data_IF_156169365363
#
_entry.id   IF_156169365363
#
_cell.length_a   1.000
_cell.length_b   1.000
_cell.length_c   1.000
_cell.angle_alpha   90.00
_cell.angle_beta   90.00
_cell.angle_gamma   90.00
#
_symmetry.space_group_name_H-M   'P 1'
#
loop_
_entity.id
_entity.type
_entity.pdbx_description
1 polymer ?
#
# COMPACT_ATOMS: atom_id res chain seq x y z
N UNK A 1 21.24 3.83 18.29
CA UNK A 1 20.32 4.52 17.48
C UNK A 1 20.32 4.90 15.80
N UNK A 2 20.79 6.21 16.01
CA UNK A 2 21.60 6.84 15.10
C UNK A 2 22.31 6.90 14.45
N UNK A 3 23.85 6.43 15.04
CA UNK A 3 24.90 5.92 14.35
C UNK A 3 24.47 3.90 14.24
N UNK A 4 23.67 3.45 14.48
CA UNK A 4 23.37 2.17 13.56
C UNK A 4 22.91 2.07 12.90
N UNK A 5 21.91 2.81 12.32
CA UNK A 5 21.04 2.97 11.44
C UNK A 5 21.45 3.08 10.01
N UNK A 6 22.51 4.43 9.65
CA UNK A 6 23.25 5.22 9.07
C UNK A 6 23.87 4.06 8.22
N UNK A 7 23.88 3.22 8.14
CA UNK A 7 24.16 2.57 6.87
C UNK A 7 23.25 1.36 6.50
N UNK A 8 22.41 1.28 6.94
CA UNK A 8 21.43 1.03 6.26
C UNK A 8 20.30 1.95 5.37
N UNK A 9 20.59 3.22 5.76
CA UNK A 9 19.77 4.17 5.17
C UNK A 9 21.22 4.77 3.76
N UNK A 10 22.21 4.61 4.11
CA UNK A 10 22.71 5.11 3.27
C UNK A 10 22.65 4.76 1.30
N UNK A 11 22.17 5.43 0.51
CA UNK A 11 21.76 5.11 -0.33
C UNK A 11 20.49 3.92 -1.23
N UNK A 12 19.57 4.18 -0.03
CA UNK A 12 17.87 3.94 -0.06
C UNK A 12 17.19 4.81 -0.88
N UNK A 13 16.68 4.48 -1.42
CA UNK A 13 15.18 5.58 -2.24
C UNK A 13 14.11 5.25 -1.80
N UNK A 14 14.10 3.76 -1.44
CA UNK A 14 12.47 3.35 -0.85
C UNK A 14 12.66 2.83 0.36
N UNK A 15 11.73 2.93 1.37
CA UNK A 15 11.97 2.09 3.08
C UNK A 15 10.68 1.53 3.82
N UNK A 16 10.18 0.09 2.81
CA UNK A 16 9.37 -0.19 3.91
C UNK A 16 9.40 -0.22 5.51
N UNK A 17 8.73 -0.12 6.68
CA UNK A 17 9.14 -0.43 7.79
C UNK A 17 7.54 -1.16 8.39
N UNK A 18 7.94 -2.21 8.77
CA UNK A 18 6.95 -2.82 9.23
C UNK A 18 6.43 -3.04 10.82
N UNK A 19 5.87 -2.83 11.52
CA UNK A 19 5.64 -2.12 13.03
C UNK A 19 3.93 -2.49 13.89
N UNK A 20 4.35 -3.15 15.18
CA UNK A 20 3.25 -2.98 15.91
C UNK A 20 3.29 -1.76 16.62
N UNK A 21 2.16 -1.20 15.93
CA UNK A 21 2.14 0.60 16.58
C UNK A 21 1.64 0.82 18.04
N UNK A 22 1.42 -0.68 18.92
CA UNK A 22 1.46 -0.45 20.21
C UNK A 22 2.22 -1.06 20.93
N UNK A 23 3.52 -1.63 20.46
CA UNK A 23 4.51 -1.55 21.57
C UNK A 23 5.83 -0.51 21.82
N UNK A 24 5.82 -0.33 22.64
CA UNK A 24 6.99 0.83 23.66
C UNK A 24 8.37 1.06 22.50
N UNK A 25 8.67 0.08 21.84
CA UNK A 25 9.89 -0.04 20.82
C UNK A 25 9.34 0.88 19.82
N UNK A 26 7.77 0.82 19.34
CA UNK A 26 7.63 1.51 18.01
C UNK A 26 6.90 2.72 18.15
N UNK A 27 6.42 2.92 19.35
CA UNK A 27 6.14 4.09 20.23
C UNK A 27 7.51 5.12 20.30
N UNK A 28 8.68 4.39 20.94
CA UNK A 28 9.79 5.13 21.21
C UNK A 28 10.50 5.20 19.68
N UNK A 29 10.51 4.61 18.93
CA UNK A 29 11.77 4.55 17.40
C UNK A 29 11.27 5.16 16.17
N UNK A 30 9.99 4.59 16.17
CA UNK A 30 9.45 4.56 14.81
C UNK A 30 9.45 5.65 14.32
N UNK A 31 8.63 7.02 15.02
CA UNK A 31 8.53 8.16 14.58
C UNK A 31 9.99 8.99 13.86
N UNK A 32 10.85 8.93 14.74
CA UNK A 32 11.83 9.69 14.70
C UNK A 32 13.18 8.67 13.87
N UNK A 33 12.60 7.23 12.95
CA UNK A 33 13.44 6.67 12.40
C UNK A 33 12.19 7.18 10.79
N UNK A 34 11.58 7.17 10.54
CA UNK A 34 10.27 7.95 9.58
C UNK A 34 11.55 9.63 9.47
N UNK A 35 11.40 10.13 10.18
CA UNK A 35 11.87 11.39 10.09
C UNK A 35 12.69 11.60 9.30
N UNK A 36 14.18 10.41 10.07
CA UNK A 36 15.61 10.45 9.69
C UNK A 36 15.35 10.12 7.99
N UNK A 37 14.93 9.61 7.58
CA UNK A 37 15.05 8.56 6.51
C UNK A 37 14.53 9.91 5.55
N UNK A 38 12.77 10.40 5.91
CA UNK A 38 12.39 11.49 5.23
C UNK A 38 13.27 12.93 4.86
N UNK A 39 14.43 12.95 5.68
CA UNK A 39 15.58 13.89 5.85
C UNK A 39 16.60 14.00 4.90
N UNK A 40 16.74 12.41 3.98
CA UNK A 40 17.65 12.13 3.61
C UNK A 40 16.49 11.98 2.24
N UNK A 41 15.46 12.19 1.60
CA UNK A 41 15.28 12.44 1.07
C UNK A 41 14.39 10.99 0.42
N UNK A 42 14.61 9.79 1.30
CA UNK A 42 13.76 8.57 1.16
C UNK A 42 12.35 8.38 1.42
N UNK A 43 11.76 7.72 0.34
CA UNK A 43 10.49 7.38 0.46
C UNK A 43 10.09 6.53 1.56
N UNK A 44 8.96 6.54 2.52
CA UNK A 44 8.75 5.94 3.38
C UNK A 44 7.14 4.92 3.45
N UNK A 45 7.11 3.97 3.53
CA UNK A 45 5.83 3.19 3.37
C UNK A 45 6.03 2.28 4.94
N UNK A 46 5.17 2.27 5.78
CA UNK A 46 5.13 2.22 6.81
C UNK A 46 3.35 1.15 6.92
N UNK A 47 4.10 0.14 7.53
CA UNK A 47 2.86 -1.31 7.55
C UNK A 47 2.93 -1.16 8.96
N UNK A 48 1.70 -0.75 9.58
CA UNK A 48 1.16 -0.23 11.27
C UNK A 48 0.43 -1.58 11.12
N UNK A 49 0.57 -2.22 12.48
CA UNK A 49 -0.42 -3.46 12.81
C UNK A 49 -0.79 -2.53 13.98
N UNK A 50 -1.73 -2.51 14.09
CA UNK A 50 -2.84 -2.19 15.26
C UNK A 50 -2.93 -3.63 16.32
N UNK A 51 -3.17 -3.06 18.03
CA UNK A 51 -3.15 -4.58 18.83
C UNK A 51 -4.65 -4.92 18.40
N UNK A 52 -4.52 -6.06 19.11
CA UNK A 52 -5.98 -6.69 19.82
C UNK A 52 -6.48 -6.27 20.75
N UNK A 53 -8.00 -5.90 20.62
CA UNK A 53 -8.67 -5.34 21.69
C UNK A 53 -8.43 -5.94 23.06
N UNK A 54 -8.32 -7.12 23.64
CA UNK A 54 -7.84 -7.96 24.59
C UNK A 54 -6.35 -7.13 25.05
N UNK A 55 -5.13 -6.82 24.15
CA UNK A 55 -4.08 -6.13 24.85
C UNK A 55 -4.61 -4.83 25.80
N UNK A 56 -5.23 -4.16 25.74
CA UNK A 56 -6.15 -3.03 27.03
C UNK A 56 -5.81 -2.08 26.44
N UNK A 57 -6.50 -1.17 26.87
CA UNK A 57 -7.45 0.30 26.56
C UNK A 57 -6.24 1.29 26.25
N UNK A 58 -4.94 1.23 26.76
CA UNK A 58 -3.37 1.96 26.94
C UNK A 58 -3.20 1.37 26.01
N UNK A 59 -2.83 0.40 25.39
CA UNK A 59 -1.81 0.12 23.91
C UNK A 59 -2.57 0.49 22.80
N UNK A 60 -4.00 0.03 22.89
CA UNK A 60 -5.01 0.87 21.43
C UNK A 60 -4.52 2.08 21.04
N UNK A 61 -4.82 2.95 22.74
CA UNK A 61 -4.91 4.77 22.51
C UNK A 61 -3.15 5.20 22.09
N UNK A 62 -2.33 4.69 22.86
CA UNK A 62 -0.92 5.06 22.46
C UNK A 62 -1.11 4.44 20.82
N UNK A 63 -1.33 3.39 20.34
CA UNK A 63 -1.33 2.65 18.67
C UNK A 63 -1.89 3.95 18.10
N UNK A 64 -3.04 4.03 18.44
CA UNK A 64 -4.13 5.28 17.46
C UNK A 64 -3.70 6.63 17.51
N UNK A 65 -2.77 6.88 18.40
CA UNK A 65 -1.96 8.25 18.56
C UNK A 65 -0.62 8.42 17.82
N UNK A 66 -0.25 7.18 17.70
CA UNK A 66 1.56 6.94 16.55
C UNK A 66 0.50 6.93 15.24
N UNK A 67 -0.27 6.10 14.99
CA UNK A 67 -1.04 6.52 13.67
C UNK A 67 -1.70 7.47 13.18
N UNK A 68 -2.41 8.54 13.95
CA UNK A 68 -2.87 9.57 13.57
C UNK A 68 -1.19 10.38 13.16
N UNK A 69 0.28 10.65 13.84
CA UNK A 69 0.97 11.26 13.95
C UNK A 69 1.63 10.56 12.34
N UNK A 70 2.08 9.22 12.44
CA UNK A 70 2.25 8.53 11.24
C UNK A 70 1.79 9.02 9.97
N UNK A 71 0.40 8.54 10.21
CA UNK A 71 -0.50 9.95 8.64
C UNK A 71 0.07 10.91 7.98
N UNK A 72 0.55 11.55 8.97
CA UNK A 72 1.66 13.02 8.64
C UNK A 72 2.69 12.79 8.15
N UNK A 73 3.49 11.77 8.67
CA UNK A 73 4.57 12.00 8.02
C UNK A 73 4.95 10.95 7.03
N UNK A 74 4.48 10.05 7.21
CA UNK A 74 5.42 8.69 6.02
C UNK A 74 4.64 9.26 5.39
N UNK A 75 5.23 9.05 3.72
CA UNK A 75 4.85 9.14 2.29
C UNK A 75 3.35 8.08 1.96
N UNK A 76 3.19 6.53 2.41
CA UNK A 76 2.42 5.87 2.91
C UNK A 76 1.82 4.94 4.22
N UNK A 77 0.84 5.10 4.68
CA UNK A 77 0.62 4.25 5.90
C UNK A 77 -0.57 3.40 5.95
N UNK A 78 -0.12 2.14 5.55
CA UNK A 78 -0.86 0.95 5.61
C UNK A 78 -1.14 0.40 6.90
N UNK A 79 -2.78 0.42 7.03
CA UNK A 79 -2.83 -0.42 8.71
C UNK A 79 -3.71 -1.23 8.25
N UNK A 80 -3.02 -2.63 9.52
CA UNK A 80 -3.40 -3.53 9.34
C UNK A 80 -4.10 -3.96 10.96
N UNK A 81 -5.27 -4.82 10.91
CA UNK A 81 -6.23 -4.64 12.51
C UNK A 81 -5.74 -6.27 12.83
N UNK A 82 -5.19 -6.34 13.85
CA UNK A 82 -5.11 -7.72 14.29
C UNK A 82 -6.88 -8.27 15.12
N UNK A 83 -7.90 -7.27 15.54
CA UNK A 83 -8.96 -7.86 15.51
C UNK A 83 -9.45 -7.81 14.23
N UNK A 84 -9.32 -7.50 13.13
CA UNK A 84 -9.88 -7.82 11.58
C UNK A 84 -9.52 -9.76 11.15
N UNK A 85 -7.99 -9.71 11.57
CA UNK A 85 -7.60 -10.96 11.56
C UNK A 85 -8.18 -11.82 12.44
N UNK A 86 -8.54 -11.80 13.63
CA UNK A 86 -9.08 -12.63 15.01
C UNK A 86 -10.33 -12.71 14.09
N UNK A 87 -11.54 -12.11 13.76
CA UNK A 87 -12.87 -12.36 13.25
C UNK A 87 -12.27 -13.71 12.16
N UNK A 88 -11.48 -13.55 11.16
CA UNK A 88 -11.52 -14.89 9.70
C UNK A 88 -10.64 -15.78 10.72
N UNK A 89 -9.73 -15.92 11.56
CA UNK A 89 -9.42 -16.80 11.95
C UNK A 89 -8.74 -17.46 13.53
N UNK A 90 -10.49 -16.95 14.26
CA UNK A 90 -10.40 -17.08 15.54
C UNK A 90 -10.51 -18.57 16.14
N UNK A 91 -11.14 -19.32 15.24
CA UNK A 91 -10.98 -20.98 15.63
C UNK A 91 -9.43 -21.73 15.22
N UNK A 92 -8.60 -20.80 14.87
CA UNK A 92 -6.95 -21.44 14.55
C UNK A 92 -6.39 -21.56 15.79
N UNK A 93 -5.48 -22.45 16.15
CA UNK A 93 -4.32 -22.44 16.96
C UNK A 93 -3.42 -21.36 16.57
N UNK A 94 -3.20 -20.81 17.57
CA UNK A 94 -2.48 -19.39 18.04
C UNK A 94 -1.11 -19.16 17.05
N UNK A 95 -0.32 -20.55 16.75
CA UNK A 95 0.89 -20.13 16.03
C UNK A 95 0.30 -20.21 14.61
N UNK A 96 -0.93 -20.70 14.16
CA UNK A 96 -1.40 -20.85 12.79
C UNK A 96 -2.23 -19.89 12.16
N UNK A 97 -2.44 -19.11 13.08
CA UNK A 97 -3.07 -17.70 13.14
C UNK A 97 -2.17 -16.59 12.89
N UNK A 98 -1.11 -16.55 13.35
CA UNK A 98 0.37 -16.09 13.40
C UNK A 98 1.02 -15.82 11.88
N UNK A 99 0.89 -17.27 11.96
CA UNK A 99 1.54 -17.89 10.52
C UNK A 99 0.86 -17.36 9.28
N UNK A 100 -0.74 -17.26 9.55
CA UNK A 100 -1.81 -16.81 8.12
C UNK A 100 -1.65 -15.76 8.09
N UNK A 101 -1.71 -14.65 9.38
CA UNK A 101 -1.74 -13.51 9.37
C UNK A 101 -0.26 -12.72 8.71
N UNK A 102 0.83 -13.43 9.67
CA UNK A 102 2.38 -13.18 8.93
C UNK A 102 2.45 -13.21 7.06
N UNK A 103 1.93 -14.57 7.04
CA UNK A 103 2.04 -14.89 5.17
C UNK A 103 1.17 -13.92 4.15
N UNK A 104 -0.26 -13.27 4.90
CA UNK A 104 -1.38 -12.21 4.16
C UNK A 104 -0.32 -10.96 4.11
N UNK A 105 -0.11 -10.33 5.37
CA UNK A 105 0.79 -8.84 4.90
C UNK A 105 2.09 -9.14 4.54
N UNK A 106 2.97 -9.84 4.66
CA UNK A 106 3.69 -10.35 3.54
C UNK A 106 3.62 -10.20 2.23
N UNK A 107 2.80 -11.05 2.12
CA UNK A 107 1.95 -11.27 0.54
C UNK A 107 1.71 -9.95 -0.27
N UNK A 108 1.03 -9.18 1.08
CA UNK A 108 0.48 -7.68 0.35
C UNK A 108 1.93 -6.71 0.25
N UNK A 109 2.77 -6.62 1.09
CA UNK A 109 3.73 -5.65 0.99
C UNK A 109 4.75 -6.48 0.02
N UNK A 110 4.62 -7.95 -0.50
CA UNK A 110 5.34 -8.18 -1.42
C UNK A 110 4.96 -7.56 -2.71
N UNK A 111 3.54 -7.72 -2.89
CA UNK A 111 2.65 -7.37 -4.27
C UNK A 111 3.08 -6.06 -4.90
N UNK A 112 3.51 -4.78 -3.33
CA UNK A 112 3.58 -3.59 -3.93
C UNK A 112 4.80 -3.39 -4.36
N UNK A 113 6.05 -4.00 -3.77
CA UNK A 113 7.65 -3.59 -4.19
C UNK A 113 8.22 -5.08 -5.38
N UNK A 114 7.03 -5.88 -5.42
CA UNK A 114 7.61 -6.93 -6.35
C UNK A 114 7.33 -6.41 -8.49
N UNK A 115 6.35 -5.24 -8.23
CA UNK A 115 6.40 -4.62 -9.76
C UNK A 115 7.65 -4.21 -9.93
N UNK A 116 8.44 -3.72 -9.01
CA UNK A 116 9.65 -3.06 -9.32
C UNK A 116 11.12 -3.63 -9.80
N UNK A 117 10.69 -5.57 -8.98
CA UNK A 117 12.05 -6.22 -9.07
C UNK A 117 12.11 -7.45 -9.88
N UNK A 118 10.91 -7.46 -10.59
CA UNK A 118 10.24 -9.00 -10.96
C UNK A 118 9.73 -8.67 -12.62
N UNK A 119 9.93 -9.58 -13.54
CA UNK A 119 9.54 -9.57 -14.53
C UNK A 119 7.84 -9.35 -14.57
N UNK A 120 7.48 -8.05 -15.99
CA UNK A 120 6.27 -7.88 -15.43
C UNK A 120 5.53 -7.70 -17.27
N UNK A 121 3.90 -8.30 -16.96
CA UNK A 121 3.48 -7.70 -18.29
C UNK A 121 3.37 -6.43 -18.47
N UNK A 122 2.73 -5.41 -17.31
CA UNK A 122 3.01 -3.87 -17.14
C UNK A 122 4.28 -3.72 -16.25
N UNK A 123 5.39 -3.54 -16.81
CA UNK A 123 6.29 -2.51 -15.69
C UNK A 123 5.27 -1.53 -15.01
N UNK A 124 6.61 -1.30 -13.82
CA UNK A 124 6.52 -0.05 -12.93
C UNK A 124 7.30 0.42 -12.60
N UNK A 125 7.79 1.63 -12.89
CA UNK A 125 8.92 2.61 -12.36
C UNK A 125 9.08 3.09 -11.16
N UNK A 126 9.97 3.55 -10.87
CA UNK A 126 10.32 4.44 -9.10
C UNK A 126 9.07 5.65 -9.48
N UNK A 127 9.59 6.52 -10.17
CA UNK A 127 9.18 7.73 -10.36
C UNK A 127 7.24 7.33 -10.36
N UNK A 128 7.03 6.02 -10.91
CA UNK A 128 5.74 5.93 -11.30
C UNK A 128 5.08 5.89 -9.96
N UNK A 129 5.27 4.84 -8.63
CA UNK A 129 4.99 4.70 -8.02
C UNK A 129 5.50 5.73 -6.71
N UNK A 130 6.86 6.84 -7.36
CA UNK A 130 6.56 7.74 -5.86
C UNK A 130 5.40 8.73 -6.52
N UNK A 131 4.77 8.92 -7.74
CA UNK A 131 4.01 9.78 -7.35
C UNK A 131 2.91 9.46 -7.26
N UNK A 132 2.27 8.51 -7.14
CA UNK A 132 1.45 7.41 -6.56
C UNK A 132 1.63 7.88 -4.68
N UNK A 133 2.47 7.58 -4.45
CA UNK A 133 2.85 7.25 -2.99
C UNK A 133 3.22 8.77 -2.60
N UNK A 134 4.11 9.56 -2.60
CA UNK A 134 4.15 10.73 -2.48
C UNK A 134 3.19 11.59 -2.07
N UNK A 135 3.03 12.56 -0.97
CA UNK A 135 2.60 13.58 -0.25
C UNK A 135 1.27 12.70 0.58
N UNK A 136 1.06 11.19 0.24
CA UNK A 136 0.38 10.15 0.83
C UNK A 136 0.06 10.40 2.28
N UNK A 137 -0.84 9.36 2.57
CA UNK A 137 -1.13 9.36 4.18
C UNK A 137 -1.96 8.11 4.41
N UNK A 138 -2.54 7.66 5.60
CA UNK A 138 -3.35 6.71 5.53
C UNK A 138 -3.84 5.68 3.93
N UNK A 139 -3.38 4.47 4.23
CA UNK A 139 -3.59 4.18 2.38
C UNK A 139 -5.03 3.46 2.45
N UNK A 140 -5.69 3.60 1.57
CA UNK A 140 -7.05 2.50 1.05
C UNK A 140 -6.49 1.59 0.71
N UNK A 141 -6.38 0.39 1.82
CA UNK A 141 -5.71 -1.02 1.26
C UNK A 141 -6.95 -1.93 0.60
N UNK A 142 -7.05 -2.49 -0.32
CA UNK A 142 -7.43 -3.19 -0.76
C UNK A 142 -6.90 -4.57 -1.42
N UNK A 143 -7.04 -6.21 -1.39
CA UNK A 143 -6.64 -7.54 -1.90
C UNK A 143 -7.39 -8.24 -1.83
N UNK A 144 -7.02 -9.32 -2.58
CA UNK A 144 -7.80 -10.64 -2.74
C UNK A 144 -6.63 -11.40 -3.82
N UNK A 145 -7.25 -12.77 -3.30
CA UNK A 145 -6.46 -13.66 -4.38
C UNK A 145 -7.69 -14.85 -4.54
N UNK A 146 -7.66 -15.26 -5.90
CA UNK A 146 -8.85 -16.20 -6.24
C UNK A 146 -7.86 -17.03 -7.45
N UNK A 147 -8.62 -18.09 -7.68
CA UNK A 147 -8.72 -18.82 -8.96
C UNK A 147 -9.22 -19.65 -9.30
N UNK A 148 -9.38 -20.32 -10.22
CA UNK A 148 -10.29 -20.87 -11.12
C UNK A 148 -11.07 -20.00 -11.83
N UNK A 149 -12.49 -20.77 -12.24
CA UNK A 149 -13.20 -19.40 -13.41
C UNK A 149 -14.04 -18.74 -12.29
N UNK A 150 -14.16 -17.50 -13.04
CA UNK A 150 -14.78 -16.41 -12.82
C UNK A 150 -13.52 -15.96 -11.44
N UNK A 151 -12.40 -16.19 -11.36
CA UNK A 151 -11.30 -15.16 -10.29
C UNK A 151 -11.08 -13.65 -10.43
N UNK A 152 -11.41 -13.19 -11.10
CA UNK A 152 -11.60 -11.78 -11.89
C UNK A 152 -12.67 -10.89 -10.66
N UNK A 153 -13.24 -11.79 -11.05
CA UNK A 153 -14.68 -11.09 -10.36
C UNK A 153 -15.25 -11.85 -8.90
N UNK A 154 -14.35 -12.85 -8.34
CA UNK A 154 -14.77 -12.80 -7.30
C UNK A 154 -13.55 -11.92 -6.17
N UNK A 155 -12.58 -11.80 -6.72
CA UNK A 155 -11.21 -10.94 -6.71
C UNK A 155 -11.62 -9.47 -6.28
N UNK A 156 -12.75 -9.24 -6.96
CA UNK A 156 -13.26 -7.38 -6.70
C UNK A 156 -14.42 -7.83 -5.84
N UNK A 157 -14.64 -8.79 -5.49
CA UNK A 157 -15.63 -8.70 -4.14
C UNK A 157 -14.68 -8.69 -2.91
N UNK A 158 -13.50 -9.39 -2.73
CA UNK A 158 -12.56 -9.66 -1.76
C UNK A 158 -12.12 -8.14 -1.59
N UNK A 159 -11.11 -7.59 -2.31
CA UNK A 159 -11.08 -6.08 -2.24
C UNK A 159 -12.08 -5.35 -2.06
N UNK A 160 -13.28 -5.25 -2.44
CA UNK A 160 -14.18 -4.35 -1.50
C UNK A 160 -14.64 -4.36 0.13
N UNK A 161 -14.84 -6.03 -0.21
CA UNK A 161 -14.70 -6.63 1.53
C UNK A 161 -13.70 -6.28 2.53
N UNK A 162 -12.67 -5.71 1.79
CA UNK A 162 -11.75 -5.25 3.28
C UNK A 162 -11.96 -4.25 4.15
N UNK A 163 -12.19 -3.93 5.55
CA UNK A 163 -11.95 -3.03 5.87
C UNK A 163 -12.13 -1.51 5.79
N UNK A 164 -10.67 -1.70 5.05
CA UNK A 164 -10.67 0.32 4.92
C UNK A 164 -11.45 0.60 3.26
N UNK A 165 -11.78 -0.60 2.82
CA UNK A 165 -12.41 0.22 1.43
C UNK A 165 -14.37 0.53 2.00
N UNK A 166 -13.99 -0.18 3.44
CA UNK A 166 -15.66 -0.27 3.74
C UNK A 166 -16.06 1.37 4.51
N UNK A 167 -14.82 1.52 5.23
CA UNK A 167 -14.83 2.49 6.65
C UNK A 167 -14.88 3.61 5.67
N UNK A 168 -14.90 4.03 4.34
CA UNK A 168 -14.58 5.30 3.64
C UNK A 168 -15.53 5.64 2.24
N UNK A 169 -15.31 6.82 1.94
CA UNK A 169 -15.75 6.97 0.85
C UNK A 169 -14.72 6.90 -0.37
N UNK A 170 -14.91 6.04 -1.31
CA UNK A 170 -13.96 5.37 -2.58
C UNK A 170 -13.42 6.79 -3.53
N UNK A 171 -14.68 7.31 -3.13
CA UNK A 171 -14.42 9.02 -4.41
C UNK A 171 -13.74 9.98 -3.74
N UNK A 172 -13.00 9.63 -2.50
CA UNK A 172 -12.04 10.57 -2.40
C UNK A 172 -10.48 10.12 -2.30
N UNK A 173 -10.74 8.37 -3.61
CA UNK A 173 -9.06 8.29 -3.53
C UNK A 173 -8.55 9.17 -4.75
N UNK A 174 -7.35 9.57 -4.71
CA UNK A 174 -7.16 10.72 -5.92
C UNK A 174 -5.97 10.04 -6.33
N UNK A 175 -5.37 9.42 -6.01
CA UNK A 175 -4.36 8.25 -6.81
C UNK A 175 -4.68 6.67 -6.31
N UNK A 176 -4.40 5.59 -7.11
CA UNK A 176 -4.14 4.25 -6.70
C UNK A 176 -3.38 4.02 -8.03
N UNK A 177 -2.37 2.72 -7.02
CA UNK A 177 -1.95 1.56 -7.77
C UNK A 177 -2.83 0.62 -7.63
N UNK A 178 -2.55 -0.50 -8.66
CA UNK A 178 -3.48 -1.71 -9.06
C UNK A 178 -2.60 -2.60 -9.64
N UNK A 179 -1.93 -2.98 -8.78
CA UNK A 179 -0.89 -4.24 -8.85
C UNK A 179 -1.64 -5.90 -8.51
N UNK A 180 -1.81 -6.09 -10.13
CA UNK A 180 -2.09 -7.91 -10.04
C UNK A 180 -0.45 -8.63 -10.06
N UNK A 181 -0.57 -9.74 -9.82
CA UNK A 181 0.26 -11.15 -9.91
C UNK A 181 -0.36 -12.47 -10.13
N UNK A 182 -0.27 -12.82 -11.47
CA UNK A 182 -0.20 -13.92 -11.87
C UNK A 182 0.34 -15.40 -12.91
N UNK A 183 -0.05 -15.73 -12.80
CA UNK A 183 0.45 -16.70 -13.75
C UNK A 183 0.68 -16.27 -15.67
N UNK A 184 1.30 -16.76 -16.39
CA UNK A 184 1.31 -16.67 -17.61
C UNK A 184 0.00 -16.95 -18.14
N UNK A 185 -1.36 -17.14 -17.48
CA UNK A 185 -2.48 -16.90 -17.89
C UNK A 185 -3.38 -16.13 -17.88
N UNK A 186 -3.10 -14.79 -17.58
CA UNK A 186 -3.90 -13.74 -17.00
C UNK A 186 -4.24 -13.12 -18.61
N UNK A 187 -5.44 -12.69 -18.81
CA UNK A 187 -6.06 -12.50 -19.95
C UNK A 187 -6.21 -10.90 -19.92
N UNK A 188 -5.91 -10.20 -21.33
CA UNK A 188 -6.67 -8.95 -21.12
C UNK A 188 -8.26 -8.52 -20.77
N UNK A 189 -8.99 -9.48 -20.69
CA UNK A 189 -10.39 -9.51 -20.15
C UNK A 189 -10.58 -9.62 -18.92
N UNK A 190 -9.39 -10.77 -18.12
CA UNK A 190 -9.48 -10.38 -16.46
C UNK A 190 -8.82 -9.06 -15.94
N UNK A 191 -7.66 -8.18 -16.58
CA UNK A 191 -7.12 -7.35 -16.17
C UNK A 191 -8.13 -6.25 -16.34
N UNK A 192 -8.67 -5.80 -17.68
CA UNK A 192 -9.88 -4.80 -17.89
C UNK A 192 -11.31 -4.94 -16.83
N UNK A 193 -11.47 -6.27 -16.23
CA UNK A 193 -12.62 -5.90 -15.41
C UNK A 193 -12.09 -5.52 -14.47
N UNK A 194 -10.95 -5.88 -13.82
CA UNK A 194 -10.41 -5.35 -12.62
C UNK A 194 -10.55 -3.92 -12.60
N UNK A 195 -9.56 -3.28 -13.29
CA UNK A 195 -9.45 -1.88 -13.29
C UNK A 195 -10.76 -0.90 -13.35
N UNK A 196 -11.47 -1.35 -14.36
CA UNK A 196 -13.24 -0.75 -14.35
C UNK A 196 -13.69 -0.88 -13.49
N UNK A 197 -13.85 -2.26 -12.77
CA UNK A 197 -14.66 -2.14 -10.94
C UNK A 197 -14.30 -0.55 -10.58
N UNK A 198 -12.45 -0.76 -10.66
CA UNK A 198 -12.06 0.03 -9.55
C UNK A 198 -11.94 1.60 -9.77
N UNK A 199 -12.21 1.71 -11.28
CA UNK A 199 -11.93 3.26 -11.87
C UNK A 199 -13.18 3.53 -11.50
N UNK A 200 -14.34 3.15 -11.65
CA UNK A 200 -16.16 3.23 -11.74
C UNK A 200 -16.28 3.73 -9.80
N UNK A 201 -15.46 2.81 -8.80
CA UNK A 201 -16.07 3.22 -7.85
C UNK A 201 -14.95 4.71 -7.17
N UNK A 202 -13.54 5.03 -7.45
CA UNK A 202 -12.80 5.83 -7.02
C UNK A 202 -13.01 7.30 -7.81
N UNK A 203 -12.19 8.32 -7.67
CA UNK A 203 -12.54 9.51 -8.55
C UNK A 203 -11.95 9.48 -9.49
N UNK A 204 -13.08 9.97 -10.32
CA UNK A 204 -12.74 9.87 -12.39
C UNK A 204 -11.57 10.86 -12.55
N UNK A 205 -10.84 11.54 -11.53
CA UNK A 205 -9.72 12.27 -11.53
C UNK A 205 -8.47 11.40 -11.45
N UNK A 206 -8.63 10.31 -10.76
CA UNK A 206 -7.68 9.90 -10.17
C UNK A 206 -6.58 9.58 -11.38
N UNK A 207 -5.31 9.55 -10.70
CA UNK A 207 -3.96 9.21 -11.10
C UNK A 207 -3.94 7.87 -10.94
N UNK A 208 -3.78 6.74 -11.90
CA UNK A 208 -3.92 5.30 -11.74
C UNK A 208 -2.71 4.98 -12.16
N UNK A 209 -2.14 4.13 -11.31
CA UNK A 209 -0.98 3.18 -11.97
C UNK A 209 -1.10 1.83 -11.66
N UNK A 210 -1.36 0.92 -13.10
CA UNK A 210 -1.29 -0.10 -13.08
C UNK A 210 0.24 -1.35 -13.41
N UNK A 211 -0.05 -2.18 -12.64
CA UNK A 211 1.23 -3.09 -12.86
C UNK A 211 0.66 -4.67 -13.17
N UNK A 212 1.48 -5.56 -13.45
CA UNK A 212 1.10 -6.53 -14.24
C UNK A 212 2.27 -7.86 -13.56
N UNK A 213 2.44 -8.18 -12.57
CA UNK A 213 4.00 -9.10 -12.43
C UNK A 213 3.30 -10.58 -12.37
N UNK A 214 4.36 -11.27 -13.03
CA UNK A 214 4.07 -12.61 -13.87
C UNK A 214 4.94 -13.71 -12.94
N UNK A 215 4.47 -14.53 -12.40
CA UNK A 215 4.95 -15.79 -11.56
C UNK A 215 4.41 -16.95 -11.92
N UNK A 216 5.11 -17.82 -12.39
CA UNK A 216 4.99 -19.40 -12.78
C UNK A 216 4.37 -20.28 -11.51
N UNK A 217 4.71 -19.63 -10.11
CA UNK A 217 3.82 -20.49 -9.39
C UNK A 217 2.67 -19.79 -8.80
N UNK A 218 1.74 -18.95 -9.91
CA UNK A 218 0.56 -18.56 -9.73
C UNK A 218 -0.10 -18.60 -10.96
N UNK A 219 0.47 -19.78 -11.61
CA UNK A 219 -0.78 -20.33 -12.72
C UNK A 219 -2.33 -20.79 -12.36
N UNK A 220 -2.98 -20.17 -13.24
CA UNK A 220 -4.44 -20.37 -12.71
C UNK A 220 -4.84 -19.63 -11.51
N UNK A 221 -3.83 -18.73 -10.73
CA UNK A 221 -4.10 -18.41 -9.36
C UNK A 221 -3.96 -16.45 -9.94
N UNK A 222 -4.73 -15.30 -9.66
CA UNK A 222 -5.13 -13.66 -9.70
C UNK A 222 -4.97 -13.67 -8.39
N UNK A 223 -3.79 -12.88 -7.84
CA UNK A 223 -3.69 -11.99 -6.65
C UNK A 223 -4.06 -10.71 -6.68
N UNK A 224 -4.36 -9.78 -6.65
CA UNK A 224 -4.60 -8.41 -7.09
C UNK A 224 -4.53 -7.33 -5.36
N UNK A 225 -3.75 -6.67 -5.68
CA UNK A 225 -3.65 -5.43 -4.41
C UNK A 225 -3.65 -3.88 -4.91
N UNK A 226 -4.67 -3.18 -4.22
CA UNK A 226 -4.69 -2.01 -4.12
C UNK A 226 -4.45 -1.13 -3.35
N UNK A 227 -3.50 -0.05 -3.74
CA UNK A 227 -3.15 0.79 -2.76
C UNK A 227 -3.75 2.22 -3.13
N UNK A 228 -4.74 2.95 -2.40
CA UNK A 228 -5.84 4.05 -2.64
C UNK A 228 -4.92 5.66 -1.70
N UNK A 229 -4.76 6.29 -2.55
CA UNK A 229 -4.42 7.29 -1.46
C UNK A 229 -5.64 9.03 -1.60
N UNK A 230 -6.38 9.16 -0.44
CA UNK A 230 -6.66 10.20 0.00
C UNK A 230 -6.31 11.75 -0.45
N UNK A 231 -5.55 11.84 0.13
CA UNK A 231 -4.86 13.00 0.22
C UNK A 231 -4.28 14.07 -1.00
N UNK A 232 -4.91 15.51 -0.70
CA UNK A 232 -4.02 16.66 -1.34
C UNK A 232 -3.07 17.59 0.20
N UNK A 233 -2.21 17.16 0.06
CA UNK A 233 -1.40 18.33 0.74
C UNK A 233 -1.67 19.14 0.21
N UNK A 234 -2.23 20.71 0.31
CA UNK A 234 -1.66 21.89 0.29
C UNK A 234 -1.01 22.53 -0.28
N UNK A 235 -0.10 22.07 -0.69
CA UNK A 235 1.04 22.70 -1.21
C UNK A 235 0.95 23.62 -2.20
N UNK A 236 1.14 24.64 -2.28
CA UNK A 236 0.42 25.77 -3.24
C UNK A 236 1.46 25.31 -4.91
N UNK A 237 1.17 24.41 -5.72
CA UNK A 237 1.81 24.77 -6.68
C UNK A 237 2.58 26.00 -7.33
N UNK A 238 3.28 26.28 -6.64
CA UNK A 238 4.76 27.45 -7.44
C UNK A 238 4.38 26.45 -9.20
N UNK A 239 3.57 28.13 -9.65
CA UNK A 239 3.27 27.93 -11.54
C UNK A 239 4.57 26.80 -12.08
N UNK A 240 4.07 25.95 -12.89
CA UNK A 240 4.61 25.35 -13.91
C UNK A 240 5.32 26.53 -14.69
N UNK A 241 6.87 26.49 -15.04
CA UNK A 241 7.10 27.41 -16.07
C UNK A 241 6.55 27.21 -17.58
N UNK A 242 5.24 28.07 -17.77
CA UNK A 242 5.12 27.57 -19.73
C UNK A 242 6.25 27.82 -20.02
N UNK A 243 6.94 26.45 -20.86
CA UNK A 243 7.94 26.66 -21.85
C UNK A 243 6.89 27.82 -22.99
N UNK A 244 7.65 28.77 -23.06
CA UNK A 244 7.69 29.59 -24.18
C UNK A 244 8.00 29.23 -25.87
N UNK A 245 6.83 29.06 -26.83
CA UNK A 245 7.34 28.59 -27.90
C UNK A 245 8.52 29.42 -28.19
N UNK A 246 9.60 29.30 -28.83
CA UNK A 246 10.43 29.57 -29.13
C UNK A 246 9.83 30.20 -30.54
N UNK A 247 8.97 31.10 -30.92
CA UNK A 247 9.01 31.25 -32.22
C UNK A 247 10.25 32.23 -32.58
N UNK A 248 11.42 31.78 -33.82
CA UNK A 248 12.20 32.56 -34.00
C UNK A 248 12.13 32.31 -35.75
N UNK A 249 11.71 32.47 -36.46
CA UNK A 249 12.19 32.75 -38.21
C UNK A 249 13.46 32.58 -37.95
N UNK A 250 13.58 32.03 -39.28
CA UNK A 250 15.32 32.88 -39.51
C UNK A 250 15.08 31.64 -40.54
#
# INVERSE_FOLDING_TARGET
LKKDLSPFLEGGELFLILAGLGGDISQKYLLPLVREIKSGEGLVIVAGILPFDFEGKLKITRAQQLRKILAQEADALLIFSNNWYYRLFYNSPLNEFFTQVNKEITGILGGIIEPLLSPTYLPLDFPTLKKIIEEGGEVVLGWGEREGENRSHKVIDDIISCPSWQDINPRQIRRILISVQCGEDLTMQELTKICEAVTLRINPDALIAISAVVKQELENRLKVILLGIKTFKKKLISEIPVLEERSTLC
#
